data_IF_380046512224
#
_entry.id   IF_380046512224
#
_cell.length_a   1.000
_cell.length_b   1.000
_cell.length_c   1.000
_cell.angle_alpha   90.00
_cell.angle_beta   90.00
_cell.angle_gamma   90.00
#
_symmetry.space_group_name_H-M   'P 1'
#
loop_
_entity.id
_entity.type
_entity.pdbx_description
1 polymer ?
#
# COMPACT_ATOMS: atom_id res chain seq x y z
N UNK A 1 -43.24 46.02 -49.45
CA UNK A 1 -43.03 44.33 -49.83
C UNK A 1 -42.11 43.81 -48.80
N UNK A 2 -41.94 43.08 -48.63
CA UNK A 2 -40.78 42.68 -47.45
C UNK A 2 -39.67 41.49 -48.03
N UNK A 3 -38.28 41.63 -47.23
CA UNK A 3 -37.65 40.76 -46.83
C UNK A 3 -37.12 40.40 -45.29
N UNK A 4 -37.65 39.59 -44.95
CA UNK A 4 -36.49 38.60 -44.30
C UNK A 4 -35.45 38.19 -43.68
N UNK A 5 -36.15 38.47 -42.53
CA UNK A 5 -34.90 38.14 -41.40
C UNK A 5 -34.37 36.73 -41.31
N UNK A 6 -33.32 36.23 -40.89
CA UNK A 6 -32.28 35.17 -41.07
C UNK A 6 -31.47 35.41 -39.49
N UNK A 7 -32.97 35.18 -38.61
CA UNK A 7 -32.28 35.08 -36.69
C UNK A 7 -31.49 33.88 -37.25
N UNK A 8 -30.09 33.73 -36.92
CA UNK A 8 -29.40 32.45 -36.66
C UNK A 8 -29.30 31.62 -35.15
N UNK A 9 -30.21 30.91 -34.77
CA UNK A 9 -30.73 30.14 -33.55
C UNK A 9 -29.00 29.64 -33.38
N UNK A 10 -28.18 30.02 -32.31
CA UNK A 10 -26.99 29.16 -31.90
C UNK A 10 -27.68 28.46 -30.77
N UNK A 11 -27.49 27.05 -31.11
CA UNK A 11 -27.70 26.12 -29.87
C UNK A 11 -26.77 26.09 -29.32
N UNK A 12 -27.06 26.12 -28.03
CA UNK A 12 -26.29 26.08 -26.82
C UNK A 12 -26.61 24.89 -26.29
N UNK A 13 -25.10 23.60 -26.85
CA UNK A 13 -25.54 22.52 -26.18
C UNK A 13 -25.11 22.13 -24.62
N UNK A 14 -25.75 22.72 -23.90
CA UNK A 14 -25.33 22.02 -22.28
C UNK A 14 -24.93 21.10 -21.84
N UNK A 15 -23.35 20.97 -21.91
CA UNK A 15 -23.31 19.06 -21.82
C UNK A 15 -23.27 19.55 -20.64
N UNK A 16 -23.81 18.65 -19.67
CA UNK A 16 -24.04 18.09 -18.21
C UNK A 16 -22.94 17.31 -17.88
N UNK A 17 -22.02 17.49 -17.40
CA UNK A 17 -21.16 16.89 -16.77
C UNK A 17 -21.44 16.33 -15.53
N UNK A 18 -21.94 14.98 -15.94
CA UNK A 18 -22.00 14.23 -14.49
C UNK A 18 -20.47 13.51 -14.00
N UNK A 19 -20.52 14.65 -13.16
CA UNK A 19 -19.63 13.90 -12.11
C UNK A 19 -19.96 12.88 -11.02
N UNK A 20 -19.56 11.55 -11.33
CA UNK A 20 -19.12 10.37 -11.14
C UNK A 20 -18.88 10.22 -9.80
N UNK A 21 -19.32 11.00 -8.61
CA UNK A 21 -18.20 10.84 -7.67
C UNK A 21 -18.35 9.49 -6.99
N UNK A 22 -16.54 9.23 -7.02
CA UNK A 22 -15.90 7.89 -6.74
C UNK A 22 -16.29 8.17 -5.40
N UNK A 23 -16.89 6.94 -4.60
CA UNK A 23 -16.93 7.10 -3.37
C UNK A 23 -16.21 6.94 -2.37
N UNK A 24 -15.44 7.60 -1.73
CA UNK A 24 -14.63 7.91 -1.11
C UNK A 24 -14.70 7.70 0.64
N UNK A 25 -14.29 6.92 1.90
CA UNK A 25 -14.62 7.13 2.84
C UNK A 25 -13.64 7.47 3.70
N UNK A 26 -13.74 8.93 4.62
CA UNK A 26 -12.56 8.69 5.52
C UNK A 26 -12.69 8.29 6.40
N UNK A 27 -11.15 7.86 7.03
CA UNK A 27 -11.14 7.17 8.49
C UNK A 27 -10.85 7.83 9.02
N UNK A 28 -10.55 7.86 10.47
CA UNK A 28 -9.88 8.56 11.82
C UNK A 28 -8.44 7.78 11.64
N UNK A 29 -8.13 6.78 11.24
CA UNK A 29 -7.22 5.71 11.78
C UNK A 29 -6.95 4.61 10.59
N UNK A 30 -6.17 4.24 10.19
CA UNK A 30 -6.83 2.78 8.88
C UNK A 30 -6.51 1.60 10.14
N UNK A 31 -6.07 1.72 11.61
CA UNK A 31 -5.81 0.51 12.44
C UNK A 31 -7.01 0.72 13.22
N UNK A 32 -7.57 1.76 13.79
CA UNK A 32 -8.56 2.08 14.80
C UNK A 32 -9.79 1.27 13.85
N UNK A 33 -10.07 2.23 12.79
CA UNK A 33 -11.30 1.73 11.48
C UNK A 33 -10.74 0.86 10.55
N UNK A 34 -9.83 -0.23 11.05
CA UNK A 34 -9.38 -1.45 10.22
C UNK A 34 -10.86 -2.24 8.64
N UNK A 35 -11.89 -2.08 9.46
CA UNK A 35 -13.24 -2.90 8.99
C UNK A 35 -13.78 -1.62 8.46
N UNK A 36 -14.19 -1.70 7.02
CA UNK A 36 -14.85 -0.55 6.67
C UNK A 36 -15.85 -0.94 5.14
N UNK A 37 -16.50 -0.86 4.77
CA UNK A 37 -17.40 -0.71 3.53
C UNK A 37 -17.00 0.85 2.47
N UNK A 38 -17.15 0.43 1.80
CA UNK A 38 -16.80 1.40 0.04
C UNK A 38 -17.62 0.43 -0.84
N UNK A 39 -18.81 1.31 -0.54
CA UNK A 39 -20.02 0.49 -2.03
C UNK A 39 -20.38 -0.82 -1.32
N UNK A 40 -20.56 -1.43 -2.83
CA UNK A 40 -20.77 -2.97 -2.19
C UNK A 40 -20.08 -3.87 -1.50
N UNK A 41 -18.38 -3.39 -1.27
CA UNK A 41 -17.30 -3.87 -0.78
C UNK A 41 -17.20 -3.78 0.81
N UNK A 42 -17.01 -4.94 1.54
CA UNK A 42 -16.33 -5.10 3.25
C UNK A 42 -15.11 -5.26 3.15
N UNK A 43 -14.27 -4.62 3.83
CA UNK A 43 -12.71 -5.17 3.72
C UNK A 43 -12.65 -5.41 5.25
N UNK A 44 -12.02 -5.73 5.77
CA UNK A 44 -11.33 -6.30 7.02
C UNK A 44 -9.83 -6.31 6.91
N UNK A 45 -9.16 -5.26 6.99
CA UNK A 45 -7.88 -5.55 7.08
C UNK A 45 -7.41 -5.30 8.90
N UNK A 46 -7.97 -5.70 9.64
CA UNK A 46 -7.16 -5.65 10.99
C UNK A 46 -6.38 -6.99 11.10
N UNK A 47 -6.38 -8.46 11.00
CA UNK A 47 -5.29 -8.79 10.79
C UNK A 47 -3.70 -8.47 10.24
N UNK A 48 -3.52 -7.48 9.39
CA UNK A 48 -2.37 -7.23 9.06
C UNK A 48 -2.11 -6.27 10.30
N UNK A 49 -2.23 -5.58 10.90
CA UNK A 49 -2.12 -4.84 12.06
C UNK A 49 -2.36 -5.27 13.10
N UNK A 50 -2.44 -6.68 13.43
CA UNK A 50 -2.01 -6.96 15.00
C UNK A 50 -1.03 -7.31 15.74
N UNK A 51 0.25 -7.34 14.73
CA UNK A 51 1.62 -7.28 15.28
C UNK A 51 2.23 -5.60 15.66
N UNK A 52 2.81 -5.58 16.21
CA UNK A 52 3.81 -4.29 16.50
C UNK A 52 4.70 -4.26 15.54
N UNK A 53 5.15 -5.21 15.06
CA UNK A 53 6.24 -5.03 13.80
C UNK A 53 5.57 -4.59 12.73
N UNK A 54 3.91 -5.11 12.36
CA UNK A 54 2.92 -5.16 11.39
C UNK A 54 2.84 -3.39 11.24
N UNK A 55 2.45 -2.82 12.98
CA UNK A 55 2.15 -1.38 12.65
C UNK A 55 3.87 -0.50 12.08
N UNK A 56 4.66 -0.68 11.74
CA UNK A 56 6.31 0.01 11.57
C UNK A 56 6.63 -0.76 10.27
N UNK A 57 6.55 -0.56 9.03
CA UNK A 57 6.96 -0.97 7.73
C UNK A 57 8.51 -0.25 7.31
N UNK A 58 9.37 -0.77 7.49
CA UNK A 58 10.38 -0.16 6.44
C UNK A 58 10.51 -0.80 5.14
N UNK A 59 10.44 0.41 4.04
CA UNK A 59 10.38 0.06 2.49
C UNK A 59 12.08 0.69 2.09
N UNK A 60 12.76 -0.17 1.33
CA UNK A 60 13.74 0.46 0.79
C UNK A 60 14.15 0.27 -0.17
N UNK A 61 14.96 1.18 -1.16
CA UNK A 61 15.16 1.08 -2.50
C UNK A 61 16.65 1.64 -2.51
N UNK A 62 17.13 1.02 -3.66
CA UNK A 62 18.76 1.60 -3.70
C UNK A 62 19.24 1.54 -5.02
N UNK A 63 19.88 2.47 -5.59
CA UNK A 63 20.49 2.48 -6.97
C UNK A 63 21.90 2.90 -6.62
N UNK A 64 22.64 2.20 -7.36
CA UNK A 64 24.13 3.04 -7.89
C UNK A 64 23.76 4.23 -8.61
N UNK A 65 24.85 4.89 -8.42
CA UNK A 65 24.86 6.29 -8.66
C UNK A 65 26.61 6.65 -8.46
N UNK A 66 27.60 6.12 -9.58
CA UNK A 66 29.05 5.99 -9.40
C UNK A 66 29.78 7.22 -9.08
N UNK A 67 30.04 7.62 -8.14
CA UNK A 67 31.26 6.46 -7.26
C UNK A 67 30.31 6.10 -6.29
N UNK A 68 29.24 6.33 -6.23
CA UNK A 68 28.33 6.07 -4.68
C UNK A 68 26.91 4.93 -4.98
N UNK A 69 26.16 4.89 -4.15
CA UNK A 69 25.21 4.27 -3.49
C UNK A 69 24.39 4.80 -3.25
N UNK A 70 23.14 5.43 -3.84
CA UNK A 70 21.99 6.18 -3.36
C UNK A 70 20.84 5.14 -2.52
N UNK A 71 20.45 5.19 -1.26
CA UNK A 71 19.45 4.33 -0.71
C UNK A 71 18.84 4.96 -0.30
N UNK A 72 17.23 4.95 -0.36
CA UNK A 72 15.67 5.82 -0.06
C UNK A 72 15.06 4.51 0.91
N UNK A 73 14.98 4.97 2.33
CA UNK A 73 14.50 4.70 3.01
C UNK A 73 13.24 5.40 3.62
N UNK A 74 11.95 4.67 3.53
CA UNK A 74 10.63 4.70 3.90
C UNK A 74 10.37 4.22 5.43
N UNK A 75 9.65 5.15 5.87
CA UNK A 75 9.66 4.36 7.29
C UNK A 75 8.47 5.22 7.47
N UNK A 76 7.16 4.22 7.78
CA UNK A 76 5.60 4.01 7.48
C UNK A 76 5.61 3.58 9.03
N UNK A 77 5.00 4.57 10.44
CA UNK A 77 3.88 4.14 11.25
C UNK A 77 2.29 4.15 11.23
N UNK A 78 1.53 3.11 11.61
CA UNK A 78 0.24 3.07 11.03
C UNK A 78 -0.60 3.70 11.99
N UNK A 79 0.37 3.59 13.40
CA UNK A 79 -0.72 4.05 14.81
C UNK A 79 0.05 4.67 15.79
N UNK A 80 0.84 5.61 15.07
CA UNK A 80 1.18 6.90 15.57
C UNK A 80 2.37 7.44 14.71
N UNK A 81 3.25 8.63 15.40
CA UNK A 81 4.46 9.38 14.96
C UNK A 81 5.37 8.44 15.23
N UNK A 82 6.35 8.49 14.04
CA UNK A 82 7.42 7.70 14.55
C UNK A 82 8.50 8.29 14.83
N UNK A 83 9.20 7.21 15.98
CA UNK A 83 10.38 7.92 16.89
C UNK A 83 11.01 8.26 16.66
N UNK A 84 12.09 9.73 17.16
CA UNK A 84 13.38 10.03 16.83
C UNK A 84 14.45 9.36 16.96
N UNK A 85 15.87 10.10 16.79
CA UNK A 85 16.63 9.15 17.51
C UNK A 85 18.05 10.05 18.08
N UNK A 86 17.95 10.01 19.00
CA UNK A 86 18.72 10.95 19.66
C UNK A 86 20.43 11.07 19.27
N UNK A 87 20.71 10.18 18.44
CA UNK A 87 21.55 9.52 17.76
C UNK A 87 22.37 10.69 16.28
N UNK A 88 21.06 11.00 15.65
CA UNK A 88 21.00 11.81 14.73
C UNK A 88 20.28 13.62 15.07
N UNK A 89 21.09 14.52 14.42
CA UNK A 89 20.91 15.72 14.45
C UNK A 89 19.88 16.04 14.12
N UNK A 90 18.56 16.93 14.36
CA UNK A 90 17.48 17.09 14.28
C UNK A 90 16.92 17.81 12.72
N UNK A 91 18.09 18.10 12.06
CA UNK A 91 17.82 18.47 10.83
C UNK A 91 18.52 17.22 9.47
N UNK A 92 18.82 16.27 10.34
CA UNK A 92 19.23 14.55 9.39
C UNK A 92 17.80 14.06 9.71
N UNK A 93 16.81 14.08 10.51
CA UNK A 93 15.61 13.26 10.77
C UNK A 93 14.30 14.14 9.98
N UNK A 94 13.02 13.43 10.53
CA UNK A 94 11.83 14.28 10.21
C UNK A 94 11.61 14.50 11.48
N UNK A 95 10.98 15.68 11.22
CA UNK A 95 10.01 16.58 12.37
C UNK A 95 9.53 15.40 13.32
N UNK A 96 9.36 15.65 14.76
CA UNK A 96 7.91 15.03 15.82
C UNK A 96 6.63 15.25 14.71
N UNK A 97 5.78 14.34 14.99
CA UNK A 97 4.34 14.11 14.33
C UNK A 97 4.49 13.76 13.22
N UNK A 98 5.59 13.09 12.52
CA UNK A 98 5.75 12.54 10.95
C UNK A 98 5.10 11.24 10.93
N UNK A 99 4.36 10.52 10.54
CA UNK A 99 4.07 9.46 10.79
C UNK A 99 4.66 8.86 9.30
N UNK A 100 4.88 8.95 8.27
CA UNK A 100 5.62 8.58 7.07
C UNK A 100 6.66 9.49 6.80
N UNK A 101 7.69 8.95 7.06
CA UNK A 101 8.98 9.60 6.33
C UNK A 101 9.97 8.68 5.74
N UNK A 102 10.45 9.59 4.49
CA UNK A 102 11.76 9.31 3.78
C UNK A 102 12.75 9.80 3.37
N UNK A 103 13.76 8.82 3.45
CA UNK A 103 15.15 9.48 3.95
C UNK A 103 16.21 9.22 2.69
N UNK A 104 16.89 10.16 2.44
CA UNK A 104 17.73 9.31 1.32
C UNK A 104 19.28 9.54 1.31
N UNK A 105 20.32 8.49 1.28
CA UNK A 105 21.23 8.81 1.75
C UNK A 105 22.29 8.19 0.82
N UNK A 106 23.14 8.98 0.98
CA UNK A 106 24.34 8.37 0.01
C UNK A 106 25.67 8.12 0.81
N UNK A 107 26.07 6.90 0.38
CA UNK A 107 27.54 6.37 0.43
C UNK A 107 28.14 5.85 -0.45
N UNK A 108 29.66 6.02 -0.04
CA UNK A 108 30.44 5.74 -1.01
C UNK A 108 30.79 4.69 -1.41
N UNK A 109 31.23 3.86 -2.25
CA UNK A 109 31.25 2.40 -2.30
C UNK A 109 33.32 2.43 -2.18
N UNK A 110 33.47 1.04 -1.80
CA UNK A 110 34.99 0.54 -1.84
C UNK A 110 36.39 1.58 -2.74
N UNK A 111 36.85 1.92 -2.03
CA UNK A 111 37.39 1.62 -0.97
C UNK A 111 37.19 2.89 0.77
N UNK A 112 35.94 3.67 -0.27
CA UNK A 112 35.06 4.22 1.33
C UNK A 112 34.20 3.97 1.93
N UNK A 113 34.06 2.48 2.02
CA UNK A 113 32.94 2.33 3.01
C UNK A 113 32.59 2.12 4.25
N UNK A 114 34.10 2.88 4.88
CA UNK A 114 34.14 3.05 6.35
C UNK A 114 33.34 4.20 6.28
N UNK A 115 32.82 5.12 5.45
CA UNK A 115 32.87 6.78 5.81
C UNK A 115 31.51 6.46 6.19
N UNK A 116 31.24 7.66 6.96
CA UNK A 116 29.97 7.63 7.45
C UNK A 116 29.07 8.00 6.28
N UNK A 117 27.64 7.48 6.07
CA UNK A 117 26.66 7.82 5.04
C UNK A 117 26.40 9.24 5.28
N UNK A 118 25.69 10.23 3.57
CA UNK A 118 25.52 11.29 4.23
C UNK A 118 23.88 11.15 3.97
N UNK A 119 23.52 11.61 5.03
CA UNK A 119 21.61 11.99 5.14
C UNK A 119 21.67 13.25 4.01
N UNK A 120 21.40 13.00 2.25
CA UNK A 120 21.17 13.72 1.49
C UNK A 120 19.80 14.56 1.43
N UNK A 121 18.49 13.77 2.01
CA UNK A 121 17.36 14.42 1.79
C UNK A 121 16.54 13.52 3.08
N UNK A 122 15.91 14.66 3.65
CA UNK A 122 14.40 14.65 4.25
C UNK A 122 13.62 14.48 4.37
N UNK A 123 12.22 14.00 3.87
CA UNK A 123 10.91 14.21 3.17
C UNK A 123 9.72 13.94 4.26
N UNK A 124 9.21 14.70 5.42
CA UNK A 124 8.03 14.15 6.10
C UNK A 124 6.80 13.61 4.85
N UNK A 125 6.18 12.92 4.51
CA UNK A 125 5.09 12.65 3.34
C UNK A 125 3.93 12.79 4.20
N UNK A 126 4.07 12.06 5.43
CA UNK A 126 2.51 12.04 6.24
C UNK A 126 2.58 12.87 7.24
N UNK A 127 1.87 13.13 7.83
CA UNK A 127 2.30 14.66 9.27
C UNK A 127 0.82 14.77 9.38
N UNK A 128 1.35 14.83 11.26
CA UNK A 128 -0.11 15.08 12.10
C UNK A 128 0.60 16.27 13.02
N UNK A 129 0.48 17.20 12.52
CA UNK A 129 0.67 18.44 13.67
C UNK A 129 -0.24 19.74 13.47
N UNK A 130 -1.02 20.04 14.66
CA UNK A 130 -1.31 21.37 14.62
C UNK A 130 -1.33 22.99 13.89
N UNK A 131 -0.16 22.93 14.77
CA UNK A 131 0.47 24.11 14.65
C UNK A 131 1.68 23.87 13.71
N UNK A 132 2.64 23.09 12.96
CA UNK A 132 3.56 22.99 12.52
C UNK A 132 3.53 23.59 10.69
N UNK A 133 4.84 24.57 11.13
CA UNK A 133 5.37 24.77 9.19
C UNK A 133 5.63 23.62 8.09
N UNK A 134 4.97 22.40 8.81
CA UNK A 134 5.72 21.15 7.77
C UNK A 134 4.37 20.63 7.69
N UNK A 135 3.02 21.18 7.98
CA UNK A 135 1.92 21.04 7.69
C UNK A 135 1.59 21.12 6.64
N UNK A 136 0.72 20.11 5.58
CA UNK A 136 0.32 20.78 4.09
C UNK A 136 -0.98 21.40 4.45
N UNK A 137 -1.53 22.60 3.42
CA UNK A 137 -2.70 23.32 3.48
C UNK A 137 -3.97 21.67 3.49
N UNK A 138 -3.66 20.34 3.10
CA UNK A 138 -4.39 19.56 3.20
C UNK A 138 -5.11 18.89 4.56
N UNK A 139 -3.98 19.73 5.41
CA UNK A 139 -4.21 18.86 6.63
C UNK A 139 -3.90 17.05 6.87
N UNK A 140 -3.58 16.29 7.60
CA UNK A 140 -4.11 15.18 8.47
C UNK A 140 -5.14 14.52 7.72
N UNK A 141 -4.92 13.66 7.19
CA UNK A 141 -6.44 12.78 6.74
C UNK A 141 -6.01 11.08 6.63
N UNK A 142 -6.82 10.31 6.48
CA UNK A 142 -6.43 9.27 5.77
C UNK A 142 -8.05 9.05 5.16
N UNK A 143 -7.96 8.46 3.95
CA UNK A 143 -9.19 8.38 3.08
C UNK A 143 -9.26 7.36 2.29
N UNK A 144 -10.06 6.49 2.26
CA UNK A 144 -9.79 5.04 1.71
C UNK A 144 -11.04 5.03 0.47
N UNK A 145 -10.54 4.47 -0.59
CA UNK A 145 -11.47 4.56 -1.99
C UNK A 145 -11.39 3.22 -2.85
N UNK A 146 -12.37 3.24 -3.50
CA UNK A 146 -11.93 1.93 -4.45
C UNK A 146 -11.05 2.65 -5.92
N UNK A 147 -9.96 1.52 -6.63
CA UNK A 147 -9.25 2.10 -7.92
C UNK A 147 -10.65 1.14 -8.66
N UNK A 148 -10.32 1.30 -10.49
CA UNK A 148 -11.02 1.01 -11.47
C UNK A 148 -11.02 -0.66 -11.45
N UNK A 149 -12.23 -0.82 -11.30
CA UNK A 149 -12.98 -2.66 -11.22
C UNK A 149 -13.04 -3.23 -12.71
N UNK A 150 -12.36 -3.78 -12.79
CA UNK A 150 -13.37 -4.41 -13.87
C UNK A 150 -14.91 -5.49 -14.04
N UNK A 151 -14.82 -5.55 -12.54
CA UNK A 151 -16.16 -6.28 -12.27
C UNK A 151 -15.99 -7.92 -12.26
N UNK A 152 -14.90 -8.47 -13.02
CA UNK A 152 -14.21 -9.83 -12.58
C UNK A 152 -13.60 -10.03 -11.44
N UNK A 153 -12.80 -8.86 -10.80
CA UNK A 153 -11.36 -9.39 -10.05
C UNK A 153 -11.99 -8.02 -8.71
N UNK A 154 -11.42 -8.58 -7.93
CA UNK A 154 -11.72 -8.04 -6.48
C UNK A 154 -11.18 -6.80 -6.92
N UNK A 155 -11.94 -5.30 -6.60
CA UNK A 155 -11.28 -4.27 -6.87
C UNK A 155 -10.18 -3.86 -6.20
N UNK A 156 -9.22 -3.06 -6.34
CA UNK A 156 -8.20 -2.70 -5.36
C UNK A 156 -8.51 -1.58 -4.56
N UNK A 157 -8.46 -1.55 -3.51
CA UNK A 157 -8.23 -0.95 -2.33
C UNK A 157 -7.64 0.26 -2.64
N UNK A 158 -7.67 1.69 -2.30
CA UNK A 158 -6.57 2.98 -2.57
C UNK A 158 -6.79 3.38 -0.98
N UNK A 159 -6.12 3.71 -0.02
CA UNK A 159 -5.56 4.53 1.08
C UNK A 159 -4.63 5.49 1.09
N UNK A 160 -5.23 6.83 0.85
CA UNK A 160 -4.21 7.75 0.49
C UNK A 160 -4.22 8.65 2.27
N UNK A 161 -2.94 8.91 2.76
CA UNK A 161 -2.86 9.46 3.74
C UNK A 161 -1.92 10.73 3.40
N UNK A 162 -2.84 11.77 3.99
CA UNK A 162 -2.01 13.05 3.63
C UNK A 162 -1.59 14.12 4.92
N UNK A 163 -0.78 15.17 4.89
CA UNK A 163 -0.20 15.83 5.95
C UNK A 163 0.77 16.75 5.95
N UNK A 164 1.63 15.82 5.35
CA UNK A 164 3.36 16.20 4.88
C UNK A 164 2.87 17.36 4.23
N UNK A 165 4.15 17.84 4.23
CA UNK A 165 4.92 19.17 2.64
C UNK A 165 6.35 19.27 3.05
N UNK A 166 6.86 19.16 1.41
CA UNK A 166 8.14 19.28 1.39
C UNK A 166 8.56 20.54 0.34
N UNK A 167 9.36 21.51 0.70
CA UNK A 167 9.48 22.42 -0.31
C UNK A 167 8.26 23.42 -1.07
N UNK A 168 7.46 23.72 -0.45
CA UNK A 168 6.01 24.07 -0.61
C UNK A 168 5.52 23.48 -1.05
N UNK A 169 5.74 22.38 -1.29
CA UNK A 169 4.76 21.22 -2.27
C UNK A 169 4.00 20.22 -1.20
N UNK A 170 2.67 20.02 -1.09
CA UNK A 170 1.95 18.64 -0.20
C UNK A 170 2.40 17.37 -0.65
N UNK A 171 3.16 16.92 0.36
CA UNK A 171 2.83 15.12 0.24
C UNK A 171 1.93 14.54 0.49
N UNK A 172 1.96 13.34 0.50
CA UNK A 172 1.16 11.93 0.26
C UNK A 172 1.56 10.63 -0.27
N UNK A 173 0.90 9.81 0.92
CA UNK A 173 1.43 8.56 0.78
C UNK A 173 0.29 7.80 -0.12
N UNK A 174 0.19 7.10 -0.86
CA UNK A 174 -0.97 6.07 -1.56
C UNK A 174 -0.55 4.86 -1.08
N UNK A 175 -1.33 3.68 0.01
CA UNK A 175 -1.14 2.52 -0.34
C UNK A 175 -1.78 1.64 -1.29
N UNK A 176 -1.84 1.05 -2.16
CA UNK A 176 -2.49 0.61 -3.16
C UNK A 176 -2.58 -1.12 -2.77
N UNK A 177 -3.78 -1.83 -1.84
CA UNK A 177 -4.08 -3.01 -1.36
C UNK A 177 -4.37 -3.89 -3.01
N UNK A 178 -3.49 -5.02 -3.12
CA UNK A 178 -4.43 -5.68 -4.17
C UNK A 178 -4.39 -7.40 -3.22
N UNK A 179 -5.88 -7.47 -3.59
CA UNK A 179 -6.12 -8.99 -3.39
C UNK A 179 -5.49 -10.07 -3.71
N UNK A 180 -4.66 -10.57 -3.14
CA UNK A 180 -4.05 -11.95 -3.06
C UNK A 180 -4.32 -13.37 -2.25
N UNK A 181 -5.57 -14.47 -2.71
CA UNK A 181 -5.89 -15.19 -1.59
C UNK A 181 -4.91 -15.72 -1.24
N UNK A 182 -3.94 -16.24 -2.05
CA UNK A 182 -2.61 -17.18 -1.96
C UNK A 182 -1.54 -16.10 -1.21
N UNK A 183 -1.70 -15.03 -0.84
CA UNK A 183 -0.49 -14.50 -0.20
C UNK A 183 -0.13 -15.18 1.31
N UNK A 184 1.02 -15.30 1.66
CA UNK A 184 1.40 -16.27 2.88
C UNK A 184 1.61 -14.67 3.66
N UNK A 185 1.08 -14.57 4.50
CA UNK A 185 1.17 -13.58 5.89
C UNK A 185 1.93 -13.45 7.07
N UNK A 186 2.49 -12.49 7.24
CA UNK A 186 2.49 -10.98 7.15
C UNK A 186 3.33 -10.75 6.08
N UNK A 187 2.41 -10.01 5.12
CA UNK A 187 3.21 -9.65 4.17
C UNK A 187 3.51 -7.76 4.30
N UNK A 188 4.30 -7.32 3.35
CA UNK A 188 5.10 -5.85 3.50
C UNK A 188 4.23 -5.20 2.23
N UNK A 189 4.55 -3.85 2.46
CA UNK A 189 4.24 -2.73 1.22
C UNK A 189 5.62 -2.90 0.26
N UNK A 190 5.66 -2.56 -0.63
CA UNK A 190 6.66 -2.34 -1.79
C UNK A 190 6.48 -1.29 -2.21
N UNK A 191 7.67 -0.35 -2.51
CA UNK A 191 7.83 0.95 -3.38
C UNK A 191 7.15 0.61 -4.84
N UNK A 192 6.44 1.16 -5.12
CA UNK A 192 5.79 1.64 -6.98
C UNK A 192 6.36 2.92 -7.94
N UNK A 193 6.31 3.67 -7.01
CA UNK A 193 6.66 5.10 -7.95
C UNK A 193 6.41 6.22 -7.29
N UNK A 194 6.77 7.18 -7.82
CA UNK A 194 6.66 8.74 -7.23
C UNK A 194 6.71 9.62 -7.89
N UNK A 195 5.78 10.62 -7.53
CA UNK A 195 5.80 11.71 -8.55
C UNK A 195 4.25 12.92 -8.19
N UNK A 196 4.92 13.99 -8.17
CA UNK A 196 4.02 15.62 -7.75
C UNK A 196 4.13 15.38 -6.69
N UNK A 197 4.68 14.71 -5.67
CA UNK A 197 4.47 14.58 -3.87
C UNK A 197 3.74 13.68 -3.54
N UNK A 198 3.24 12.73 -4.58
CA UNK A 198 2.41 11.33 -4.40
C UNK A 198 3.66 10.18 -4.30
N UNK A 199 3.64 9.63 -3.05
CA UNK A 199 4.77 8.34 -2.93
C UNK A 199 3.96 7.22 -2.77
N UNK A 200 3.65 6.39 -3.85
CA UNK A 200 2.66 4.82 -4.29
C UNK A 200 3.87 3.81 -3.30
N UNK A 201 2.78 2.71 -2.64
CA UNK A 201 3.46 1.94 -2.31
C UNK A 201 2.12 0.93 -2.53
N UNK A 202 2.78 -0.41 -3.33
CA UNK A 202 1.80 -1.96 -3.56
C UNK A 202 2.02 -2.74 -2.21
N UNK A 203 0.96 -2.99 -1.68
CA UNK A 203 0.84 -4.00 -0.69
C UNK A 203 -0.22 -4.80 -0.50
N UNK A 204 0.53 -6.58 -1.13
CA UNK A 204 -0.44 -7.62 -2.28
C UNK A 204 -0.80 -7.91 -0.68
N UNK A 205 -1.92 -8.66 -0.24
CA UNK A 205 -2.65 -9.41 0.69
C UNK A 205 -3.61 -10.07 0.59
N UNK A 206 -4.22 -11.33 0.89
CA UNK A 206 -5.04 -11.74 1.57
C UNK A 206 -6.19 -11.07 1.88
N UNK A 207 -6.06 -10.24 2.81
CA UNK A 207 -6.82 -9.62 3.92
C UNK A 207 -7.64 -8.36 2.54
N UNK A 208 -6.77 -7.84 1.77
CA UNK A 208 -7.69 -7.10 0.33
C UNK A 208 -8.57 -7.36 -0.57
N UNK A 209 -8.94 -8.36 -0.10
CA UNK A 209 -9.93 -9.50 -0.87
C UNK A 209 -11.20 -8.76 -0.54
N UNK A 210 -11.64 -7.60 -0.86
CA UNK A 210 -13.35 -6.91 -0.49
C UNK A 210 -14.17 -8.29 -1.03
N UNK A 211 -15.21 -8.44 0.05
CA UNK A 211 -16.51 -9.08 0.17
C UNK A 211 -17.62 -8.32 -0.21
N UNK A 212 -17.94 -8.92 -1.84
CA UNK A 212 -19.37 -7.76 -1.99
C UNK A 212 -20.79 -8.43 -0.76
N UNK A 213 -21.17 -7.40 -0.40
CA UNK A 213 -22.62 -7.38 0.31
C UNK A 213 -23.52 -8.39 0.62
N UNK A 214 -23.34 -8.64 -0.82
CA UNK A 214 -25.10 -10.03 -1.36
C UNK A 214 -23.90 -11.32 -1.77
N UNK A 215 -22.39 -11.20 -1.19
CA UNK A 215 -21.83 -12.95 -1.84
C UNK A 215 -22.56 -13.96 -0.52
N UNK A 216 -22.89 -13.51 0.61
CA UNK A 216 -23.23 -14.15 1.81
C UNK A 216 -24.54 -14.88 1.90
N UNK A 217 -25.41 -15.21 0.49
CA UNK A 217 -26.54 -15.65 0.64
C UNK A 217 -26.28 -16.59 -0.96
N UNK A 218 -24.88 -17.45 -0.64
CA UNK A 218 -24.60 -19.08 -0.84
C UNK A 218 -25.43 -19.96 0.18
N UNK A 219 -26.77 -20.73 -0.01
CA UNK A 219 -27.01 -21.58 0.78
C UNK A 219 -25.99 -22.74 1.42
N UNK A 220 -25.67 -22.88 2.45
CA UNK A 220 -25.56 -24.51 2.96
C UNK A 220 -25.46 -25.30 2.35
N UNK A 221 -24.51 -25.51 1.61
CA UNK A 221 -24.15 -27.36 1.25
C UNK A 221 -25.06 -28.12 2.85
N UNK A 222 -26.14 -29.22 2.12
CA UNK A 222 -26.88 -30.24 3.03
C UNK A 222 -25.85 -30.70 3.99
N UNK A 223 -25.65 -30.37 5.44
CA UNK A 223 -24.82 -31.11 6.33
C UNK A 223 -26.26 -32.60 6.06
N UNK A 224 -25.63 -33.63 5.64
CA UNK A 224 -26.17 -34.82 5.46
C UNK A 224 -26.02 -35.29 7.03
N UNK A 225 -27.04 -35.77 7.84
CA UNK A 225 -27.29 -36.13 9.11
C UNK A 225 -27.21 -38.02 9.14
N UNK A 226 -26.25 -38.62 9.11
CA UNK A 226 -26.58 -40.18 9.53
C UNK A 226 -25.30 -40.74 9.47
N UNK A 227 -24.59 -41.52 9.85
CA UNK A 227 -23.93 -42.88 10.24
C UNK A 227 -23.27 -42.92 11.71
N UNK A 228 -23.98 -43.28 12.59
CA UNK A 228 -23.47 -43.72 14.00
C UNK A 228 -22.13 -44.15 13.88
N UNK A 229 -21.22 -44.57 15.06
CA UNK A 229 -20.10 -45.17 14.93
C UNK A 229 -19.64 -46.63 15.22
N UNK A 230 -18.61 -46.71 14.60
CA UNK A 230 -18.62 -48.41 14.41
C UNK A 230 -16.89 -48.54 14.55
N UNK A 231 -16.69 -48.90 15.68
CA UNK A 231 -15.19 -49.48 16.25
C UNK A 231 -14.18 -50.20 15.36
N UNK A 232 -13.03 -49.57 14.88
CA UNK A 232 -11.72 -50.91 15.08
C UNK A 232 -11.53 -51.71 14.22
N UNK A 233 -10.88 -51.75 13.11
CA UNK A 233 -9.73 -52.45 13.33
C UNK A 233 -8.38 -51.93 12.80
N UNK A 234 -7.14 -52.07 13.94
CA UNK A 234 -5.96 -51.70 13.94
C UNK A 234 -5.01 -52.80 12.85
N UNK A 235 -4.30 -52.34 12.14
CA UNK A 235 -2.73 -52.63 12.20
C UNK A 235 -2.12 -52.38 10.97
N UNK A 236 -0.80 -52.09 11.43
CA UNK A 236 0.84 -52.05 11.41
C UNK A 236 1.13 -50.97 10.16
N UNK A 237 1.93 -49.94 10.68
CA UNK A 237 3.03 -49.71 10.70
C UNK A 237 4.23 -49.41 9.80
N UNK A 238 4.77 -47.79 9.94
CA UNK A 238 6.07 -47.61 10.17
C UNK A 238 6.56 -46.53 10.37
N UNK A 239 6.92 -45.76 10.91
CA UNK A 239 7.82 -44.69 11.23
C UNK A 239 9.33 -44.72 10.63
N UNK A 240 10.29 -43.85 10.06
CA UNK A 240 10.29 -42.61 9.36
C UNK A 240 11.70 -42.70 8.74
N UNK A 241 11.83 -42.03 7.98
CA UNK A 241 13.07 -41.33 7.39
C UNK A 241 12.62 -39.60 6.98
N UNK A 242 14.01 -39.62 7.32
CA UNK A 242 14.21 -37.88 6.54
C UNK A 242 15.24 -38.23 5.62
N UNK A 243 15.35 -37.50 4.63
CA UNK A 243 15.82 -37.25 3.59
C UNK A 243 16.57 -36.12 2.96
N UNK A 244 17.52 -35.32 3.26
CA UNK A 244 17.20 -33.91 2.92
C UNK A 244 18.43 -33.79 1.73
N UNK A 245 17.80 -33.85 0.47
CA UNK A 245 18.74 -33.63 -1.09
C UNK A 245 17.88 -31.82 -1.80
N UNK A 246 18.61 -30.83 -1.53
CA UNK A 246 19.47 -29.57 -2.12
C UNK A 246 19.66 -30.28 -3.43
N UNK A 247 19.46 -30.43 -4.36
CA UNK A 247 19.71 -30.22 -5.93
C UNK A 247 19.54 -28.95 -6.68
N UNK A 248 20.15 -27.77 -6.98
CA UNK A 248 20.01 -26.98 -7.97
C UNK A 248 20.51 -27.79 -9.40
N UNK A 249 19.41 -26.78 -10.45
CA UNK A 249 19.67 -26.74 -11.90
C UNK A 249 20.07 -25.80 -12.45
N UNK A 250 20.89 -25.63 -12.63
CA UNK A 250 21.49 -24.19 -13.67
C UNK A 250 21.27 -25.12 -15.15
N UNK A 251 20.23 -24.09 -15.93
CA UNK A 251 20.33 -24.21 -16.78
C UNK A 251 21.09 -23.41 -17.69
N UNK A 252 21.92 -23.64 -18.67
CA UNK A 252 22.79 -22.67 -19.19
C UNK A 252 21.77 -22.37 -21.00
N UNK A 253 21.66 -21.36 -21.42
CA UNK A 253 21.35 -21.02 -22.57
C UNK A 253 22.62 -20.43 -23.47
N UNK A 254 22.73 -21.75 -24.54
CA UNK A 254 23.84 -21.16 -25.37
C UNK A 254 23.19 -21.14 -26.81
N UNK A 255 23.48 -20.13 -27.69
CA UNK A 255 23.54 -20.28 -29.10
C UNK A 255 22.43 -19.83 -30.10
N UNK A 256 22.63 -19.01 -30.72
CA UNK A 256 23.08 -18.16 -31.79
C UNK A 256 22.72 -17.83 -33.02
N UNK A 257 23.59 -16.57 -33.62
CA UNK A 257 23.08 -15.84 -34.26
C UNK A 257 22.87 -16.97 -35.87
N UNK A 258 21.69 -16.83 -36.88
CA UNK A 258 22.30 -16.71 -37.91
C UNK A 258 21.17 -15.34 -38.68
#
# INVERSE_FOLDING_TARGET
MPSSFLVRLAAVSLVCALAVAADVKTLKSLVEECRFSINDYRFDLCPLFESAEALKQIITSQAVTPPTVTKIVYQLSLNGPLSRSEKLPDHEQCPDGTWFCMTTINRRTEPYESEDPRILQVVPIVFDAPDSSAASSEGFGVVAGLGKSDGKTHPTLLVRLTGGQYVNKPQRALLVFRCNHKSEEPTQPTYSWSWNGTHAFDWTTKYACGHARGADTAPGSPHDPGIPPGEDQDLIGTLPERHWITKHSLTTILLCAA
#
